data_IF_689163712212
#
_entry.id   IF_689163712212
#
_cell.length_a   1.000
_cell.length_b   1.000
_cell.length_c   1.000
_cell.angle_alpha   90.00
_cell.angle_beta   90.00
_cell.angle_gamma   90.00
#
_symmetry.space_group_name_H-M   'P 1'
#
loop_
_entity.id
_entity.type
_entity.pdbx_description
1 polymer ?
#
# COMPACT_ATOMS: atom_id res chain seq x y z
N UNK A 1 -5.17 3.34 -3.17
CA UNK A 1 -6.21 2.37 -2.81
C UNK A 1 -6.30 2.60 -1.26
N UNK A 2 -6.76 3.59 -0.33
CA UNK A 2 -7.19 3.49 0.49
C UNK A 2 -7.95 2.69 0.86
N UNK A 3 -9.27 2.29 0.42
CA UNK A 3 -9.85 1.19 1.37
C UNK A 3 -8.79 0.23 2.06
N UNK A 4 -7.27 -0.35 1.47
CA UNK A 4 -6.72 -1.56 1.92
C UNK A 4 -6.11 -0.84 3.50
N UNK A 5 -6.38 0.70 4.28
CA UNK A 5 -5.67 1.33 5.24
C UNK A 5 -6.79 1.92 5.80
N UNK A 6 -7.66 1.74 6.36
CA UNK A 6 -9.27 2.49 6.73
C UNK A 6 -8.67 3.07 7.55
N UNK A 7 -7.99 2.99 8.45
CA UNK A 7 -7.25 3.75 10.19
C UNK A 7 -6.28 4.87 9.32
N UNK A 8 -5.86 5.07 8.01
CA UNK A 8 -4.98 5.60 7.69
C UNK A 8 -5.08 7.00 8.01
N UNK A 9 -4.24 7.75 8.62
CA UNK A 9 -3.66 9.33 8.91
C UNK A 9 -2.47 10.13 9.11
N UNK A 10 -2.33 11.22 9.36
CA UNK A 10 -1.14 11.50 9.60
C UNK A 10 -0.21 10.92 10.88
N UNK A 11 0.91 10.70 10.83
CA UNK A 11 1.33 10.76 11.79
C UNK A 11 2.21 11.60 12.58
N UNK A 12 1.76 12.15 13.85
CA UNK A 12 1.92 13.01 14.64
C UNK A 12 3.20 13.25 15.18
N UNK A 13 3.70 11.64 15.39
CA UNK A 13 5.11 11.71 16.04
C UNK A 13 6.59 11.32 15.40
N UNK A 14 7.14 11.99 15.90
CA UNK A 14 8.63 11.50 15.53
C UNK A 14 9.08 12.64 14.45
N UNK A 15 10.12 13.25 14.13
CA UNK A 15 10.78 14.14 12.71
C UNK A 15 11.57 12.66 11.98
N UNK A 16 12.19 13.88 10.69
CA UNK A 16 13.26 13.38 10.02
C UNK A 16 14.62 13.28 10.84
N UNK A 17 15.14 11.87 10.30
CA UNK A 17 16.53 11.32 10.88
C UNK A 17 17.25 11.44 9.58
N UNK A 18 19.02 11.44 9.78
CA UNK A 18 19.36 10.27 8.91
C UNK A 18 18.72 9.14 8.47
N UNK A 19 18.85 8.74 7.30
CA UNK A 19 18.19 7.42 6.52
C UNK A 19 16.97 7.12 6.00
N UNK A 20 15.95 8.23 7.34
CA UNK A 20 14.72 8.37 7.27
C UNK A 20 13.73 9.60 7.10
N UNK A 21 13.89 10.51 6.10
CA UNK A 21 13.94 11.69 5.77
C UNK A 21 12.05 11.77 5.88
N UNK A 22 11.86 10.64 5.88
CA UNK A 22 9.85 10.90 6.01
C UNK A 22 9.21 10.14 7.21
N UNK A 23 10.72 10.14 8.21
CA UNK A 23 10.74 9.50 9.52
C UNK A 23 10.62 8.32 9.65
N UNK A 24 10.81 6.97 11.01
CA UNK A 24 10.65 5.80 11.04
C UNK A 24 9.68 4.81 10.24
N UNK A 25 8.61 5.96 10.93
CA UNK A 25 7.21 5.70 10.88
C UNK A 25 6.37 6.72 9.69
N UNK A 26 6.70 6.73 9.10
CA UNK A 26 5.53 8.04 7.90
C UNK A 26 3.93 7.89 7.98
N UNK A 27 3.75 6.50 7.94
CA UNK A 27 2.14 6.45 7.70
C UNK A 27 1.52 6.42 9.14
N UNK A 28 0.77 6.78 9.51
CA UNK A 28 -0.32 6.87 11.09
C UNK A 28 -1.34 5.98 10.60
N UNK A 29 -1.70 5.59 12.26
CA UNK A 29 -3.06 4.48 12.26
C UNK A 29 -3.14 5.21 13.67
N UNK A 30 -4.73 5.65 12.93
CA UNK A 30 -5.43 6.27 13.78
C UNK A 30 -5.67 5.69 14.99
N UNK A 31 -5.84 3.97 15.07
CA UNK A 31 -6.25 2.66 15.91
C UNK A 31 -4.95 3.12 16.75
N UNK A 32 -4.09 2.81 15.97
CA UNK A 32 -2.29 2.66 16.79
C UNK A 32 -1.98 3.80 17.73
N UNK A 33 -2.36 5.14 17.31
CA UNK A 33 -1.95 6.00 17.78
C UNK A 33 -2.93 5.97 18.97
N UNK A 34 -4.08 5.73 19.13
CA UNK A 34 -5.24 5.92 20.24
C UNK A 34 -4.48 5.11 21.42
N UNK A 35 -4.20 3.44 20.77
CA UNK A 35 -3.52 2.75 21.73
C UNK A 35 -2.07 3.02 22.56
N UNK A 36 -1.33 3.99 21.79
CA UNK A 36 -0.35 4.57 22.16
C UNK A 36 -0.14 5.44 23.04
N UNK A 37 -0.86 6.52 22.78
CA UNK A 37 -2.21 7.60 24.03
C UNK A 37 -2.47 7.12 24.72
N UNK A 38 -2.70 5.97 25.15
CA UNK A 38 -2.99 4.66 26.09
C UNK A 38 -1.92 4.53 27.05
N UNK A 39 -0.62 4.55 26.24
CA UNK A 39 0.72 4.04 27.17
C UNK A 39 0.75 2.63 26.95
N UNK A 40 0.21 2.15 25.98
CA UNK A 40 0.00 0.38 25.74
C UNK A 40 1.26 0.03 25.15
N UNK A 41 2.27 -0.99 25.70
CA UNK A 41 3.25 -1.66 24.26
C UNK A 41 2.89 -3.10 24.06
N UNK A 42 3.88 -3.67 23.45
CA UNK A 42 4.48 -4.91 23.01
C UNK A 42 2.52 -5.95 22.80
N UNK A 43 3.10 -7.28 23.26
CA UNK A 43 1.92 -8.17 23.15
C UNK A 43 0.32 -7.58 23.82
N UNK A 44 0.45 -6.63 24.76
CA UNK A 44 -1.11 -5.94 25.26
C UNK A 44 -1.24 -4.59 24.15
N UNK A 45 -0.43 -3.92 23.99
CA UNK A 45 -0.99 -3.06 22.87
C UNK A 45 -1.30 -3.91 21.55
N UNK A 46 -1.10 -4.91 20.69
CA UNK A 46 -1.32 -5.64 19.69
C UNK A 46 -2.85 -5.85 19.98
N UNK A 47 -3.05 -6.99 20.98
CA UNK A 47 -4.72 -7.07 21.43
C UNK A 47 -5.09 -5.82 21.59
N UNK A 48 -4.75 -4.74 22.50
CA UNK A 48 -5.98 -3.69 22.32
C UNK A 48 -6.50 -2.97 20.81
N UNK A 49 -5.25 -3.09 20.30
CA UNK A 49 -5.06 -2.56 18.99
C UNK A 49 -6.17 -3.33 17.82
N UNK A 50 -6.35 -4.52 18.08
CA UNK A 50 -6.90 -5.74 16.78
C UNK A 50 -8.68 -5.62 17.69
N UNK A 51 -8.61 -5.49 18.98
CA UNK A 51 -9.96 -5.09 19.67
C UNK A 51 -10.65 -4.08 18.97
N UNK A 52 -10.09 -2.89 19.11
CA UNK A 52 -10.21 -1.27 18.83
C UNK A 52 -10.33 -1.48 17.63
N UNK A 53 -10.05 -2.21 16.68
CA UNK A 53 -9.83 -1.52 15.12
C UNK A 53 -10.81 -2.66 14.61
N UNK A 54 -11.37 -3.77 15.34
CA UNK A 54 -12.85 -4.49 14.98
C UNK A 54 -14.22 -3.80 15.65
N UNK A 55 -13.70 -2.87 16.32
CA UNK A 55 -15.42 -2.06 17.02
C UNK A 55 -15.03 -0.77 15.75
N UNK A 56 -14.19 -0.09 15.58
CA UNK A 56 -13.89 0.93 14.52
C UNK A 56 -14.24 0.82 13.28
N UNK A 57 -13.82 -0.54 12.47
CA UNK A 57 -13.55 -1.36 11.22
C UNK A 57 -15.32 -0.45 10.31
N UNK A 58 -14.66 0.43 8.97
CA UNK A 58 -15.64 1.28 8.76
C UNK A 58 -16.35 0.48 8.08
N UNK A 59 -17.52 0.32 6.99
CA UNK A 59 -17.81 -0.03 5.79
C UNK A 59 -16.58 -0.52 4.39
N UNK A 60 -16.36 -1.70 4.61
CA UNK A 60 -15.11 -1.65 3.67
C UNK A 60 -15.22 -2.21 2.18
N UNK A 61 -16.85 -2.26 1.97
CA UNK A 61 -17.34 -2.49 0.50
C UNK A 61 -17.54 -1.17 -0.14
N UNK A 62 -18.05 -0.56 0.91
CA UNK A 62 -18.55 0.99 0.39
C UNK A 62 -17.14 1.87 0.28
N UNK A 63 -16.56 1.90 1.40
CA UNK A 63 -15.26 2.34 1.01
C UNK A 63 -14.40 1.40 -0.27
N UNK A 64 -14.32 0.42 -0.43
CA UNK A 64 -13.62 0.17 -2.37
C UNK A 64 -14.75 0.21 -2.77
N UNK A 65 -15.93 0.70 -2.81
CA UNK A 65 -16.68 1.59 -3.80
C UNK A 65 -16.42 2.66 -4.74
N UNK A 66 -16.46 3.59 -3.73
CA UNK A 66 -15.45 4.83 -3.57
C UNK A 66 -13.93 5.21 -3.71
N UNK A 67 -13.42 4.12 -3.77
CA UNK A 67 -11.90 4.09 -4.64
C UNK A 67 -12.13 3.67 -6.00
N UNK A 68 -13.39 2.69 -6.84
CA UNK A 68 -13.32 2.30 -7.21
C UNK A 68 -13.54 3.37 -8.42
N UNK A 69 -14.85 4.42 -7.85
CA UNK A 69 -15.15 5.73 -8.53
C UNK A 69 -14.58 6.66 -8.55
N UNK A 70 -13.54 7.16 -7.61
CA UNK A 70 -12.17 7.79 -8.10
C UNK A 70 -11.36 7.29 -8.97
N UNK A 71 -11.48 6.22 -9.20
CA UNK A 71 -10.11 5.50 -10.24
C UNK A 71 -10.74 5.84 -11.68
N UNK A 72 -11.79 5.95 -11.74
CA UNK A 72 -12.79 5.78 -13.16
C UNK A 72 -13.12 7.26 -13.23
N UNK A 73 -13.06 8.19 -12.48
CA UNK A 73 -13.18 9.36 -12.74
C UNK A 73 -12.34 9.86 -12.90
N UNK A 74 -10.97 9.46 -12.54
CA UNK A 74 -9.79 10.60 -13.00
C UNK A 74 -9.04 9.78 -13.91
N UNK A 75 -8.72 8.14 -14.20
CA UNK A 75 -9.07 7.93 -15.93
C UNK A 75 -9.58 8.18 -16.99
N UNK A 76 -11.23 8.80 -16.49
CA UNK A 76 -11.43 9.44 -17.64
C UNK A 76 -10.82 10.74 -18.44
N UNK A 77 -9.94 11.45 -17.61
CA UNK A 77 -9.35 12.38 -17.77
C UNK A 77 -7.94 12.05 -18.45
N UNK A 78 -7.85 10.74 -18.29
CA UNK A 78 -6.42 10.34 -19.34
C UNK A 78 -6.31 9.65 -20.38
N UNK A 79 -5.22 9.90 -21.24
CA UNK A 79 -5.21 8.78 -22.23
C UNK A 79 -4.65 7.64 -22.46
N UNK A 80 -4.28 7.57 -21.27
CA UNK A 80 -3.56 6.21 -20.49
C UNK A 80 -4.64 5.63 -18.91
N UNK A 81 -5.10 4.81 -18.96
CA UNK A 81 -6.18 4.70 -18.63
C UNK A 81 -5.24 3.22 -17.53
N UNK A 82 -5.83 2.94 -16.75
CA UNK A 82 -5.91 2.02 -15.37
C UNK A 82 -6.30 1.15 -14.48
N UNK A 83 -7.63 1.87 -14.22
CA UNK A 83 -8.76 1.11 -13.11
C UNK A 83 -9.00 -0.10 -13.91
N UNK A 84 -9.08 -0.21 -14.67
CA UNK A 84 -10.17 -2.07 -14.97
C UNK A 84 -8.56 -2.93 -14.88
N UNK A 85 -7.55 -2.82 -15.31
CA UNK A 85 -6.09 -3.27 -14.76
C UNK A 85 -6.11 -3.66 -12.88
N UNK A 86 -6.15 -2.47 -12.46
CA UNK A 86 -6.36 -2.73 -10.85
C UNK A 86 -7.46 -3.25 -10.21
N UNK A 87 -8.80 -3.17 -10.88
CA UNK A 87 -9.95 -4.29 -10.56
C UNK A 87 -10.08 -5.14 -10.67
N UNK A 88 -9.27 -5.28 -11.99
CA UNK A 88 -8.83 -7.23 -12.28
C UNK A 88 -7.58 -8.30 -11.84
N UNK A 89 -7.00 -7.25 -11.26
CA UNK A 89 -5.80 -7.80 -10.54
C UNK A 89 -5.60 -7.69 -8.90
N UNK A 90 -6.00 -6.28 -8.18
CA UNK A 90 -5.89 -5.75 -6.98
C UNK A 90 -6.31 -6.84 -5.63
N UNK A 91 -6.82 -7.98 -6.09
CA UNK A 91 -7.26 -9.09 -5.31
C UNK A 91 -5.96 -10.10 -5.30
N UNK A 92 -5.71 -10.33 -6.58
CA UNK A 92 -4.69 -11.49 -6.34
C UNK A 92 -3.29 -11.19 -6.69
N UNK A 93 -2.95 -9.47 -6.46
CA UNK A 93 -1.57 -9.47 -6.41
C UNK A 93 -1.53 -7.59 -5.90
N UNK A 94 -0.29 -7.87 -4.83
CA UNK A 94 0.35 -6.93 -4.15
C UNK A 94 0.38 -5.59 -5.45
N UNK A 95 -0.83 -4.85 -5.37
CA UNK A 95 -0.53 -3.49 -6.58
C UNK A 95 -0.07 -2.45 -5.67
N UNK A 96 -0.75 -2.05 -4.52
CA UNK A 96 -0.23 -0.61 -3.81
C UNK A 96 0.74 -1.53 -2.15
N UNK A 97 1.65 -0.48 -2.16
CA UNK A 97 2.57 -0.72 -0.81
C UNK A 97 2.14 0.28 -0.11
N UNK A 98 1.43 1.05 -0.25
CA UNK A 98 0.89 2.31 0.56
C UNK A 98 -0.07 3.11 0.24
N UNK A 99 -1.15 3.59 0.56
CA UNK A 99 -2.22 4.53 0.27
C UNK A 99 -2.15 5.10 -1.17
N UNK A 100 -0.73 5.39 -1.33
CA UNK A 100 0.15 6.35 -2.10
C UNK A 100 0.88 6.15 -3.07
N UNK A 101 1.96 4.89 -3.06
CA UNK A 101 2.99 4.01 -3.49
C UNK A 101 2.33 2.95 -4.10
N UNK A 102 2.37 2.98 -5.58
CA UNK A 102 2.34 1.32 -6.16
C UNK A 102 3.09 0.45 -6.31
N UNK A 103 3.62 -0.42 -6.48
CA UNK A 103 4.41 -2.20 -6.81
C UNK A 103 4.69 -1.62 -7.86
N UNK A 104 5.56 -2.15 -8.49
CA UNK A 104 6.33 -2.60 -9.65
C UNK A 104 5.28 -2.81 -10.96
N UNK A 105 4.07 -4.17 -10.34
CA UNK A 105 3.27 -4.59 -11.53
C UNK A 105 3.05 -3.19 -11.69
N UNK A 106 2.32 -2.64 -10.97
CA UNK A 106 1.80 -0.76 -11.69
C UNK A 106 2.18 -0.68 -12.28
N UNK A 107 3.44 -0.17 -11.76
CA UNK A 107 4.57 0.57 -12.81
C UNK A 107 5.06 0.38 -14.41
N UNK A 108 5.09 -1.02 -14.09
CA UNK A 108 5.57 -1.87 -15.12
C UNK A 108 3.94 -1.81 -16.46
N UNK A 109 2.75 -2.45 -15.85
CA UNK A 109 1.49 -1.87 -16.36
C UNK A 109 1.58 -0.51 -17.42
N UNK A 110 1.77 0.42 -16.39
CA UNK A 110 1.46 2.01 -16.98
C UNK A 110 2.27 2.03 -18.09
N UNK A 111 3.92 1.94 -18.08
CA UNK A 111 4.70 2.20 -18.55
C UNK A 111 4.37 1.21 -19.89
N UNK A 112 4.08 0.21 -19.81
CA UNK A 112 3.93 -0.56 -21.37
C UNK A 112 2.73 0.28 -21.87
N UNK A 113 1.38 0.80 -20.96
CA UNK A 113 0.20 1.30 -21.88
C UNK A 113 0.94 2.75 -22.36
N UNK A 114 1.81 3.52 -21.56
CA UNK A 114 2.02 4.34 -21.84
C UNK A 114 2.54 4.46 -23.53
N UNK A 115 3.63 3.85 -23.48
CA UNK A 115 4.62 3.15 -24.61
C UNK A 115 3.60 3.13 -25.91
N UNK A 116 2.60 2.07 -25.76
CA UNK A 116 1.62 1.79 -26.62
C UNK A 116 0.87 3.38 -27.12
N UNK A 117 0.26 3.83 -26.01
CA UNK A 117 0.04 5.20 -26.27
C UNK A 117 0.46 6.26 -27.41
N UNK A 118 1.86 6.32 -27.03
CA UNK A 118 3.12 7.31 -27.43
C UNK A 118 3.20 6.74 -28.66
N UNK A 119 3.17 5.19 -28.89
CA UNK A 119 3.37 4.59 -30.04
C UNK A 119 3.20 5.25 -31.59
N UNK A 120 1.82 6.04 -32.19
CA UNK A 120 1.74 6.50 -33.40
C UNK A 120 2.66 8.18 -33.04
N UNK A 121 3.21 8.81 -32.10
CA UNK A 121 3.86 9.54 -32.19
C UNK A 121 5.59 9.79 -32.62
N UNK A 122 6.11 8.25 -31.92
CA UNK A 122 7.26 7.97 -31.83
C UNK A 122 7.64 6.53 -32.28
N UNK A 123 7.37 6.23 -32.65
CA UNK A 123 7.24 4.62 -33.38
C UNK A 123 7.65 3.46 -32.41
N UNK A 124 8.35 2.39 -32.89
CA UNK A 124 8.86 1.49 -32.66
C UNK A 124 7.69 0.12 -31.98
N UNK A 125 8.21 -0.60 -31.28
CA UNK A 125 7.00 -1.91 -31.84
C UNK A 125 6.84 -2.28 -29.95
N UNK A 126 5.88 -2.80 -29.88
CA UNK A 126 5.46 -3.44 -28.18
C UNK A 126 6.53 -4.66 -27.79
N UNK A 127 7.37 -5.17 -28.61
CA UNK A 127 8.07 -6.17 -28.01
C UNK A 127 9.03 -5.30 -27.78
N UNK A 128 9.86 -4.04 -28.46
CA UNK A 128 10.90 -3.16 -28.03
C UNK A 128 10.71 -2.73 -26.64
N UNK A 129 9.79 -1.91 -26.83
CA UNK A 129 9.30 -1.29 -25.53
C UNK A 129 8.83 -2.33 -24.04
N UNK A 130 8.75 -3.46 -24.13
CA UNK A 130 8.76 -4.23 -23.11
C UNK A 130 10.14 -4.86 -22.45
N UNK A 131 10.97 -5.22 -23.54
CA UNK A 131 12.76 -5.52 -23.45
C UNK A 131 13.15 -4.12 -22.56
N UNK A 132 12.73 -2.76 -23.39
CA UNK A 132 13.10 -2.00 -22.12
C UNK A 132 12.52 -1.72 -20.74
N UNK A 133 11.65 -1.84 -20.60
CA UNK A 133 10.94 -2.02 -19.54
C UNK A 133 11.64 -3.02 -18.42
N UNK A 134 11.69 -3.87 -19.21
CA UNK A 134 12.24 -5.04 -18.20
C UNK A 134 13.54 -4.91 -17.92
N UNK A 135 14.53 -4.51 -18.74
CA UNK A 135 15.72 -4.14 -18.83
C UNK A 135 16.04 -2.80 -17.60
N UNK A 136 15.14 -1.99 -17.72
CA UNK A 136 14.87 -1.15 -16.61
C UNK A 136 14.51 -1.01 -14.92
N UNK A 137 13.16 -1.93 -14.53
CA UNK A 137 12.50 -2.23 -13.89
C UNK A 137 13.45 -3.20 -13.04
N UNK A 138 14.54 -2.35 -12.46
CA UNK A 138 15.43 -3.07 -11.47
C UNK A 138 14.87 -2.39 -10.13
N UNK A 139 14.13 -1.69 -10.22
CA UNK A 139 13.48 -1.11 -8.78
C UNK A 139 11.89 -1.65 -8.61
N UNK A 140 12.02 -2.07 -7.30
CA UNK A 140 10.75 -2.43 -6.73
C UNK A 140 9.58 -1.94 -7.00
N UNK A 141 9.37 -0.85 -7.45
CA UNK A 141 7.90 -0.19 -7.18
C UNK A 141 8.25 1.48 -6.46
N UNK A 142 7.05 1.95 -5.97
CA UNK A 142 7.38 3.18 -5.57
C UNK A 142 8.09 3.34 -3.77
N UNK A 143 9.25 3.16 -3.95
CA UNK A 143 9.49 3.54 -2.37
C UNK A 143 10.05 2.16 -1.66
N UNK A 144 10.42 2.01 -0.20
CA UNK A 144 10.97 1.21 -0.04
C UNK A 144 10.38 0.48 1.40
N UNK A 145 8.70 0.74 1.94
CA UNK A 145 8.02 0.46 2.46
C UNK A 145 6.70 -0.25 2.09
N UNK A 146 6.26 -1.39 2.45
CA UNK A 146 5.33 -1.70 2.18
C UNK A 146 4.39 -1.88 3.83
N UNK A 147 2.97 -0.72 3.82
CA UNK A 147 2.43 -0.97 5.01
C UNK A 147 1.66 -2.08 5.18
N UNK A 148 1.62 -2.93 6.47
CA UNK A 148 0.94 -4.24 6.08
C UNK A 148 -0.59 -4.08 6.40
N UNK A 149 -1.42 -4.85 5.38
CA UNK A 149 -2.76 -4.74 5.36
C UNK A 149 -3.54 -6.00 6.55
N UNK A 150 -4.74 -4.75 7.26
CA UNK A 150 -5.13 -5.46 8.46
C UNK A 150 -5.78 -6.76 8.43
N UNK A 151 -5.83 -8.13 8.71
CA UNK A 151 -6.12 -9.31 8.21
C UNK A 151 -7.27 -9.41 8.03
N UNK A 152 -8.52 -8.65 8.56
CA UNK A 152 -9.78 -8.67 8.29
C UNK A 152 -10.08 -7.74 7.15
N UNK A 153 -9.26 -6.74 6.78
CA UNK A 153 -9.30 -5.71 5.83
C UNK A 153 -9.26 -6.75 4.61
N UNK A 154 -7.81 -7.87 4.49
CA UNK A 154 -7.42 -8.97 3.19
C UNK A 154 -8.87 -9.65 3.19
N UNK A 155 -9.34 -10.25 4.50
CA UNK A 155 -10.55 -11.20 4.29
C UNK A 155 -11.62 -10.59 3.72
N UNK A 156 -12.27 -9.41 4.08
CA UNK A 156 -13.37 -8.58 3.51
C UNK A 156 -12.75 -8.63 1.91
N UNK A 157 -11.77 -7.98 1.52
CA UNK A 157 -11.68 -7.06 0.68
C UNK A 157 -11.82 -8.53 -0.78
N UNK A 158 -11.24 -9.60 -0.01
CA UNK A 158 -10.77 -10.70 -1.13
C UNK A 158 -9.06 -10.80 -1.23
N UNK A 159 -8.46 -10.07 -1.00
CA UNK A 159 -7.13 -10.09 -0.89
C UNK A 159 -6.26 -11.32 -1.16
N UNK A 160 -6.22 -12.12 -2.12
CA UNK A 160 -5.43 -13.55 -2.07
C UNK A 160 -4.19 -13.59 -1.89
N UNK A 161 -3.36 -12.56 -2.16
CA UNK A 161 -1.67 -12.31 -1.82
C UNK A 161 -1.53 -11.87 -0.56
N UNK A 162 -2.59 -11.98 0.70
CA UNK A 162 -2.42 -11.72 2.46
C UNK A 162 -2.63 -13.00 3.03
N UNK A 163 -1.83 -13.82 2.58
CA UNK A 163 -2.06 -14.86 3.89
C UNK A 163 -1.44 -14.64 5.47
N UNK A 164 -1.74 -15.78 6.51
CA UNK A 164 -1.26 -15.15 7.63
C UNK A 164 0.19 -14.89 7.99
N UNK A 165 1.33 -15.68 7.38
CA UNK A 165 2.05 -15.63 8.12
C UNK A 165 3.01 -14.43 6.76
N UNK A 166 1.90 -13.82 6.26
CA UNK A 166 2.70 -12.71 4.83
C UNK A 166 3.73 -11.53 5.54
N UNK A 167 5.31 -11.58 5.24
CA UNK A 167 5.97 -10.40 5.74
C UNK A 167 5.90 -9.04 4.66
N UNK A 168 6.47 -7.85 5.18
CA UNK A 168 6.03 -6.79 4.17
C UNK A 168 7.13 -6.18 4.64
N UNK A 169 7.66 -5.39 3.40
CA UNK A 169 9.03 -4.95 3.17
C UNK A 169 8.93 -3.50 4.03
N UNK A 170 10.17 -3.51 5.27
CA UNK A 170 9.91 -1.77 5.76
C UNK A 170 11.66 -1.42 6.14
N UNK A 171 11.78 -1.31 4.72
CA UNK A 171 13.59 -0.52 4.39
C UNK A 171 13.58 -2.08 4.53
N UNK A 172 15.09 -1.95 5.37
CA UNK A 172 15.75 -3.47 5.15
C UNK A 172 15.40 -4.67 5.90
N UNK A 173 14.11 -4.12 6.35
CA UNK A 173 13.16 -5.37 7.30
C UNK A 173 12.30 -6.06 6.87
N UNK A 174 11.98 -7.20 7.07
CA UNK A 174 10.50 -7.51 6.81
C UNK A 174 9.91 -8.15 7.96
N UNK A 175 8.68 -7.68 8.09
CA UNK A 175 7.51 -7.36 9.70
C UNK A 175 6.42 -8.42 9.02
N UNK A 176 6.04 -9.05 9.98
CA UNK A 176 4.13 -9.75 9.83
C UNK A 176 3.63 -8.20 10.13
N UNK A 177 2.15 -8.59 9.83
CA UNK A 177 1.16 -7.68 10.58
C UNK A 177 1.58 -6.98 12.14
N UNK A 178 1.16 -8.45 12.60
CA UNK A 178 1.64 -8.18 13.87
C UNK A 178 3.34 -7.52 14.30
N UNK A 179 4.04 -7.61 13.81
CA UNK A 179 5.48 -7.37 14.68
C UNK A 179 5.30 -6.00 14.43
N UNK A 180 4.56 -5.22 12.98
CA UNK A 180 5.09 -4.17 12.48
C UNK A 180 3.95 -2.99 13.61
N UNK A 181 2.67 -3.90 13.64
CA UNK A 181 1.34 -2.90 14.83
C UNK A 181 2.30 -3.00 15.90
N UNK A 182 3.11 -3.60 16.71
CA UNK A 182 3.88 -3.41 17.80
C UNK A 182 4.97 -2.62 17.97
N UNK A 183 5.80 -2.73 16.76
CA UNK A 183 6.70 -1.77 16.45
C UNK A 183 6.53 0.13 16.31
N UNK A 184 5.16 -0.18 15.54
CA UNK A 184 4.32 1.07 15.10
C UNK A 184 4.23 1.85 16.51
N UNK A 185 3.34 1.14 17.51
CA UNK A 185 2.40 1.32 18.80
C UNK A 185 3.57 2.06 19.47
N UNK A 186 5.13 1.21 19.94
CA UNK A 186 5.79 1.91 20.47
C UNK A 186 6.96 2.64 20.15
N UNK A 187 7.05 2.73 18.49
CA UNK A 187 7.46 3.92 17.87
C UNK A 187 8.91 3.31 17.92
N UNK A 188 9.08 1.51 17.84
CA UNK A 188 10.12 0.58 18.21
C UNK A 188 11.57 1.18 16.74
N UNK A 189 12.89 1.56 17.60
CA UNK A 189 13.88 1.66 16.91
C UNK A 189 14.32 0.60 16.20
N UNK A 190 14.98 0.30 15.14
CA UNK A 190 15.55 -1.20 14.86
C UNK A 190 17.06 -0.86 14.20
#
# INVERSE_FOLDING_TARGET
MPSQWPFECAEPRGQAEPGYPWKRYPHGDSVGLQIAQAGLSGPLAVAAYLDLSMREMPDLQERLQRDVDRMHRYDSHCDVKLADFVLDNFRKQHLFWTYCHVSETCIQELALRMAAAARPLLGGTQARAAQCIAARMGFGGLGDVQVPIHPVVAATLGLQFCEAERTYRWYSQQWTFYDYIQRYIGYARW
#
